data_IF_829625071749
#
_entry.id   IF_829625071749
#
_cell.length_a   1.000
_cell.length_b   1.000
_cell.length_c   1.000
_cell.angle_alpha   90.00
_cell.angle_beta   90.00
_cell.angle_gamma   90.00
#
_symmetry.space_group_name_H-M   'P 1'
#
loop_
_entity.id
_entity.type
_entity.pdbx_description
1 polymer ?
#
# COMPACT_ATOMS: atom_id res chain seq x y z
N UNK A 1 -18.70 -7.28 -3.85
CA UNK A 1 -18.89 -7.07 -2.55
C UNK A 1 -18.82 -5.51 -1.58
N UNK A 2 -17.51 -5.44 -1.44
CA UNK A 2 -17.35 -3.90 -1.23
C UNK A 2 -17.63 -2.94 -1.73
N UNK A 3 -17.37 -2.82 -3.45
CA UNK A 3 -17.69 -1.82 -3.94
C UNK A 3 -19.46 -1.79 -4.28
N UNK A 4 -19.72 -3.15 -3.97
CA UNK A 4 -21.66 -3.11 -4.41
C UNK A 4 -22.28 -2.63 -2.78
N UNK A 5 -21.53 -2.98 -1.91
CA UNK A 5 -22.27 -2.22 -0.59
C UNK A 5 -21.70 -1.34 -0.15
N UNK A 6 -20.82 -0.39 -0.80
CA UNK A 6 -20.22 1.12 -0.24
C UNK A 6 -20.67 2.08 -0.95
N UNK A 7 -21.41 1.43 -2.08
CA UNK A 7 -21.81 2.65 -3.44
C UNK A 7 -21.09 3.60 -3.93
N UNK A 8 -21.14 4.52 -4.66
CA UNK A 8 -20.36 5.83 -5.17
C UNK A 8 -19.22 6.26 -3.99
N UNK A 9 -19.15 5.83 -2.82
CA UNK A 9 -17.96 6.06 -1.80
C UNK A 9 -16.99 5.42 -2.06
N UNK A 10 -16.76 4.66 -3.02
CA UNK A 10 -15.13 3.82 -3.17
C UNK A 10 -14.92 4.61 -4.68
N UNK A 11 -13.31 5.35 -4.50
CA UNK A 11 -13.14 5.64 -6.02
C UNK A 11 -12.39 4.61 -6.95
N UNK A 12 -11.45 3.87 -5.57
CA UNK A 12 -10.79 2.38 -6.22
C UNK A 12 -10.04 1.68 -5.25
N UNK A 13 -10.28 0.41 -5.25
CA UNK A 13 -9.77 -1.06 -4.34
C UNK A 13 -8.09 -1.11 -5.05
N UNK A 14 -7.39 -1.31 -4.15
CA UNK A 14 -5.88 -2.07 -4.55
C UNK A 14 -6.12 -3.41 -3.48
N UNK A 15 -5.92 -4.76 -4.22
CA UNK A 15 -6.07 -5.59 -3.36
C UNK A 15 -4.19 -6.67 -3.88
N UNK A 16 -3.77 -6.41 -2.51
CA UNK A 16 -2.40 -6.92 -2.83
C UNK A 16 -1.91 -7.90 -1.64
N UNK A 17 -2.34 -9.45 -2.17
CA UNK A 17 -2.39 -10.64 -1.19
C UNK A 17 -3.36 -10.63 -0.13
N UNK A 18 -2.69 -9.88 1.48
CA UNK A 18 -3.16 -10.04 2.70
C UNK A 18 -3.37 -8.10 3.02
N UNK A 19 -3.28 -7.50 2.14
CA UNK A 19 -3.27 -6.02 2.33
C UNK A 19 -4.27 -5.69 1.35
N UNK A 20 -5.31 -4.91 1.68
CA UNK A 20 -6.17 -3.96 1.30
C UNK A 20 -6.18 -2.17 1.06
N UNK A 21 -6.20 -1.82 0.11
CA UNK A 21 -6.42 -0.45 0.30
C UNK A 21 -7.51 0.15 -0.85
N UNK A 22 -8.49 0.97 0.44
CA UNK A 22 -9.96 1.69 -0.16
C UNK A 22 -9.60 3.04 -0.51
N UNK A 23 -9.87 3.51 -1.43
CA UNK A 23 -10.17 5.00 -1.44
C UNK A 23 -11.39 5.48 -1.71
N UNK A 24 -11.40 6.31 -1.19
CA UNK A 24 -12.68 7.31 -1.27
C UNK A 24 -12.45 8.77 -1.66
N UNK A 25 -13.84 9.22 -1.89
CA UNK A 25 -13.50 11.06 -1.98
C UNK A 25 -13.08 11.25 -0.72
N UNK A 26 -13.32 10.91 0.44
CA UNK A 26 -13.65 12.20 1.39
C UNK A 26 -13.28 11.17 2.63
N UNK A 27 -13.18 11.37 4.08
CA UNK A 27 -12.97 10.61 5.45
C UNK A 27 -13.63 9.83 6.06
N UNK A 28 -15.37 10.83 5.83
CA UNK A 28 -16.57 9.98 6.10
C UNK A 28 -17.14 9.03 4.67
N UNK A 29 -17.06 9.05 3.72
CA UNK A 29 -16.80 8.05 3.17
C UNK A 29 -15.88 6.77 3.39
N UNK A 30 -14.47 6.77 3.96
CA UNK A 30 -13.24 6.21 4.42
C UNK A 30 -14.04 5.70 5.51
N UNK A 31 -14.43 6.22 6.51
CA UNK A 31 -14.82 5.79 7.83
C UNK A 31 -16.48 4.71 7.30
N UNK A 32 -16.68 4.86 6.82
CA UNK A 32 -18.06 4.01 6.62
C UNK A 32 -17.76 3.03 6.07
N UNK A 33 -17.46 3.43 5.00
CA UNK A 33 -16.52 1.93 3.85
C UNK A 33 -15.61 1.14 5.16
N UNK A 34 -14.92 1.56 6.08
CA UNK A 34 -14.08 0.83 6.93
C UNK A 34 -15.42 -0.07 8.01
N UNK A 35 -15.94 0.33 8.15
CA UNK A 35 -17.32 -0.30 9.08
C UNK A 35 -17.69 -0.99 8.32
N UNK A 36 -18.05 -0.91 6.76
CA UNK A 36 -18.93 -2.21 6.34
C UNK A 36 -17.83 -3.06 6.07
N UNK A 37 -16.25 -3.20 6.14
CA UNK A 37 -15.32 -3.96 6.03
C UNK A 37 -15.38 -4.76 6.69
N UNK A 38 -15.46 -4.11 8.15
CA UNK A 38 -15.31 -4.98 8.88
C UNK A 38 -16.52 -5.72 9.22
N UNK A 39 -17.77 -5.82 9.49
CA UNK A 39 -19.00 -6.28 9.44
C UNK A 39 -18.86 -7.18 8.65
N UNK A 40 -18.06 -7.15 7.06
CA UNK A 40 -17.90 -8.34 6.06
C UNK A 40 -16.78 -9.46 6.80
N UNK A 41 -15.71 -8.97 7.11
CA UNK A 41 -14.96 -9.68 7.91
C UNK A 41 -15.08 -10.48 8.74
N UNK A 42 -16.27 -10.15 9.97
CA UNK A 42 -16.86 -10.28 11.03
C UNK A 42 -17.59 -11.90 10.34
N UNK A 43 -18.23 -11.30 9.68
CA UNK A 43 -19.42 -12.45 8.97
C UNK A 43 -18.77 -13.47 8.28
N UNK A 44 -17.52 -13.67 7.76
CA UNK A 44 -16.58 -14.43 7.17
C UNK A 44 -15.69 -15.40 7.79
N UNK A 45 -15.64 -14.69 9.27
CA UNK A 45 -14.61 -15.26 10.19
C UNK A 45 -13.03 -14.73 10.15
N UNK A 46 -12.76 -13.74 9.44
CA UNK A 46 -11.82 -13.05 8.61
C UNK A 46 -11.39 -12.17 9.74
N UNK A 47 -9.83 -12.60 10.42
CA UNK A 47 -8.79 -11.25 11.33
C UNK A 47 -8.57 -10.65 10.62
N UNK A 48 -8.87 -8.85 10.61
CA UNK A 48 -7.80 -8.20 10.19
C UNK A 48 -7.12 -7.90 11.26
N UNK A 49 -5.51 -7.70 11.03
CA UNK A 49 -4.63 -7.57 11.61
C UNK A 49 -4.40 -6.33 11.47
N UNK A 50 -3.72 -5.21 10.70
CA UNK A 50 -3.52 -3.93 11.09
C UNK A 50 -4.66 -2.65 10.41
N UNK A 51 -5.17 -1.69 10.54
CA UNK A 51 -5.89 -1.12 10.30
C UNK A 51 -5.52 0.23 9.85
N UNK A 52 -5.52 1.06 9.04
CA UNK A 52 -5.70 2.37 9.05
C UNK A 52 -6.44 3.27 8.04
N UNK A 53 -6.88 4.36 8.79
CA UNK A 53 -8.12 5.66 7.81
C UNK A 53 -7.07 6.33 8.21
N UNK A 54 -6.65 7.39 6.98
CA UNK A 54 -6.89 8.91 7.12
C UNK A 54 -6.01 9.70 6.07
N UNK A 55 -5.27 10.66 5.92
CA UNK A 55 -5.02 10.89 4.84
C UNK A 55 -3.15 10.73 4.56
N UNK A 56 -2.68 10.05 5.02
CA UNK A 56 -1.42 9.33 5.26
C UNK A 56 -1.37 7.83 5.47
N UNK A 57 -1.41 6.93 4.46
CA UNK A 57 -1.51 5.41 4.73
C UNK A 57 -0.86 4.78 4.56
N UNK A 58 0.10 3.60 4.37
CA UNK A 58 1.06 2.31 4.35
C UNK A 58 0.45 1.18 3.29
N UNK A 59 0.87 0.95 1.58
CA UNK A 59 0.59 0.09 1.18
C UNK A 59 1.51 -0.51 0.01
N UNK A 60 1.61 -1.36 0.13
CA UNK A 60 3.01 -2.40 -0.46
C UNK A 60 4.08 -1.80 -0.75
N UNK A 61 4.53 -1.34 1.32
CA UNK A 61 5.81 -1.01 0.98
C UNK A 61 6.23 0.58 0.92
N UNK A 62 4.69 1.45 0.13
CA UNK A 62 4.78 2.82 -0.06
C UNK A 62 3.79 3.56 1.16
N UNK A 63 4.01 4.87 1.18
CA UNK A 63 3.43 5.82 2.35
C UNK A 63 2.87 6.81 1.08
N UNK A 64 1.62 6.53 1.05
CA UNK A 64 0.49 7.54 -0.01
C UNK A 64 0.26 8.46 1.39
N UNK A 65 0.76 10.05 0.86
CA UNK A 65 0.27 11.06 1.27
C UNK A 65 -0.65 12.14 0.40
N UNK A 66 -1.96 12.04 0.66
CA UNK A 66 -3.11 12.25 0.08
C UNK A 66 -3.45 14.00 0.22
N UNK A 67 -2.78 14.10 1.33
CA UNK A 67 -2.59 15.55 2.24
C UNK A 67 -1.94 16.60 0.67
N UNK A 68 -0.32 15.92 1.36
CA UNK A 68 0.64 16.35 0.19
C UNK A 68 1.32 16.45 -1.33
N UNK A 69 0.11 15.27 -1.67
CA UNK A 69 0.13 14.47 -2.94
C UNK A 69 1.14 14.16 -3.33
N UNK A 70 1.96 13.48 -2.33
CA UNK A 70 3.06 12.97 -2.34
C UNK A 70 2.82 11.06 -2.05
N UNK A 71 4.17 10.34 -3.10
CA UNK A 71 4.48 8.49 -2.63
C UNK A 71 5.61 8.89 -2.15
N UNK A 72 5.85 7.96 -0.73
CA UNK A 72 7.14 7.89 -0.53
C UNK A 72 7.14 6.39 -0.63
N UNK A 73 8.99 6.05 -0.88
CA UNK A 73 9.28 4.11 0.34
C UNK A 73 9.03 4.54 1.89
N UNK A 74 8.66 3.45 2.10
CA UNK A 74 8.18 3.20 3.50
C UNK A 74 9.67 2.93 4.26
N UNK A 75 9.50 3.87 5.46
CA UNK A 75 11.29 3.96 6.12
C UNK A 75 11.65 1.93 6.48
N UNK A 76 10.69 1.40 6.72
CA UNK A 76 11.18 0.07 6.59
C UNK A 76 11.85 -0.57 5.12
N UNK A 77 11.61 -0.46 4.17
CA UNK A 77 11.59 -0.68 3.04
C UNK A 77 13.16 0.15 2.21
N UNK A 78 13.18 1.12 2.37
CA UNK A 78 14.57 1.81 2.30
C UNK A 78 15.62 1.66 3.36
N UNK A 79 15.61 1.07 4.53
CA UNK A 79 16.24 0.71 5.51
C UNK A 79 16.51 -0.73 5.12
N UNK A 80 15.42 -1.66 4.20
CA UNK A 80 15.90 -3.22 3.60
C UNK A 80 16.88 -2.73 2.62
N UNK A 81 16.82 -1.72 1.59
CA UNK A 81 17.72 -1.71 0.44
C UNK A 81 18.82 -0.90 0.74
N UNK A 82 19.26 0.08 2.40
CA UNK A 82 20.42 0.17 2.69
C UNK A 82 21.07 -0.79 3.59
N UNK A 83 20.66 -1.19 4.39
CA UNK A 83 21.25 -2.39 4.93
C UNK A 83 21.84 -3.81 4.01
N UNK A 84 21.27 -3.65 2.75
CA UNK A 84 22.02 -4.88 2.14
C UNK A 84 23.40 -4.20 1.50
N UNK A 85 23.26 -3.19 1.28
CA UNK A 85 24.52 -2.48 0.79
C UNK A 85 25.83 -2.90 1.42
N UNK A 86 25.70 -3.21 2.83
CA UNK A 86 27.19 -3.06 4.19
C UNK A 86 27.38 -4.18 4.34
N UNK A 87 26.82 -5.08 3.98
CA UNK A 87 27.12 -6.81 4.81
C UNK A 87 27.70 -7.25 3.26
N UNK A 88 29.19 -7.14 3.66
CA UNK A 88 30.82 -7.47 2.95
C UNK A 88 30.94 -9.25 2.14
N UNK A 89 29.62 -9.77 2.74
CA UNK A 89 29.46 -10.76 2.38
C UNK A 89 29.11 -11.84 0.64
N UNK A 90 30.36 -12.85 0.36
CA UNK A 90 29.69 -13.21 -0.85
C UNK A 90 28.64 -13.20 -1.38
N UNK A 91 28.00 -12.20 -2.29
CA UNK A 91 26.39 -11.92 -2.87
C UNK A 91 26.24 -13.21 -3.73
N UNK A 92 25.92 -13.94 -3.63
CA UNK A 92 24.88 -14.58 -4.68
C UNK A 92 24.34 -14.08 -5.89
N UNK A 93 24.22 -14.72 -6.89
CA UNK A 93 22.82 -14.17 -7.99
C UNK A 93 21.64 -14.44 -7.74
N UNK A 94 21.23 -14.66 -6.77
CA UNK A 94 19.97 -14.13 -6.29
C UNK A 94 19.83 -13.34 -5.29
N UNK A 95 20.92 -13.10 -4.52
CA UNK A 95 20.74 -11.76 -3.68
C UNK A 95 20.81 -10.59 -4.30
N UNK A 96 21.92 -10.62 -5.51
CA UNK A 96 21.39 -9.25 -6.43
C UNK A 96 20.44 -9.11 -7.22
N UNK A 97 19.79 -10.14 -7.37
CA UNK A 97 18.33 -10.43 -8.82
C UNK A 97 18.18 -9.32 -7.34
N UNK A 98 17.46 -9.83 -5.92
CA UNK A 98 17.03 -9.43 -5.59
C UNK A 98 17.04 -8.30 -4.92
N UNK A 99 18.08 -7.46 -5.30
CA UNK A 99 18.38 -6.21 -4.66
C UNK A 99 18.29 -5.00 -6.04
N UNK A 100 18.19 -5.94 -7.30
CA UNK A 100 18.16 -5.79 -8.23
C UNK A 100 16.44 -4.75 -8.52
N UNK A 101 15.55 -5.97 -8.12
CA UNK A 101 14.51 -5.98 -8.26
C UNK A 101 13.57 -4.80 -7.27
N UNK A 102 14.01 -4.81 -6.02
CA UNK A 102 13.85 -3.58 -4.91
C UNK A 102 14.40 -1.88 -5.47
N UNK A 103 15.82 -1.52 -6.27
CA UNK A 103 15.57 -0.41 -6.63
C UNK A 103 14.83 -0.85 -7.63
N UNK A 104 14.76 -1.53 -8.83
CA UNK A 104 13.71 -0.92 -10.00
C UNK A 104 12.58 -0.54 -9.28
N UNK A 105 11.77 -1.53 -8.59
CA UNK A 105 10.71 -1.27 -7.70
C UNK A 105 10.77 0.26 -7.38
N UNK A 106 11.75 0.93 -6.56
CA UNK A 106 11.80 1.56 -5.48
C UNK A 106 11.73 3.02 -6.72
N UNK A 107 12.26 2.99 -7.70
CA UNK A 107 12.75 3.52 -8.99
C UNK A 107 11.33 4.35 -9.37
N UNK A 108 10.29 3.34 -10.17
CA UNK A 108 9.22 3.03 -10.70
C UNK A 108 8.02 3.96 -9.49
N UNK A 109 8.28 3.73 -8.16
CA UNK A 109 7.67 4.39 -7.27
C UNK A 109 8.26 6.18 -7.37
N UNK A 110 8.69 6.24 -7.00
CA UNK A 110 9.15 7.44 -6.22
C UNK A 110 9.52 8.77 -7.61
N UNK A 111 9.13 8.43 -8.78
CA UNK A 111 8.33 9.55 -9.86
C UNK A 111 7.25 9.73 -10.04
N UNK A 112 6.85 8.53 -9.37
CA UNK A 112 5.02 8.51 -9.94
C UNK A 112 4.10 9.76 -9.01
N UNK A 113 2.82 10.23 -10.04
CA UNK A 113 2.02 11.06 -8.81
C UNK A 113 0.99 10.33 -8.49
N UNK A 114 0.26 10.18 -7.52
CA UNK A 114 -1.31 9.52 -6.95
C UNK A 114 -1.54 9.02 -8.24
N UNK A 115 -1.78 9.97 -9.14
CA UNK A 115 -3.11 9.62 -10.37
C UNK A 115 -2.47 8.21 -11.01
N UNK A 116 -1.43 8.31 -11.42
CA UNK A 116 -0.59 7.04 -11.78
C UNK A 116 -0.70 5.96 -11.26
N UNK A 117 -1.22 5.58 -10.23
CA UNK A 117 -1.02 4.63 -9.47
C UNK A 117 -2.36 4.02 -9.81
N UNK A 118 -3.21 4.85 -9.70
CA UNK A 118 -4.84 4.56 -9.85
C UNK A 118 -5.56 4.56 -11.13
N UNK A 119 -4.76 4.61 -12.49
CA UNK A 119 -4.86 4.40 -14.10
C UNK A 119 -4.25 2.61 -14.03
N UNK A 120 -5.17 2.19 -14.15
CA UNK A 120 -5.40 0.86 -14.59
C UNK A 120 -6.49 0.29 -15.37
#
# INVERSE_FOLDING_TARGET
ILRQRAGQNVLAIDVYIDNLLVLCPDYEAAKACSTQFFDICDHYGVIIGEHEVGAVVSHRGITLDFHNHRVRLKESFVQKVIRQSSSVNVMTIKALQKRLGRVVYGLSVLGERLTCLFHV
#
